data_IF_112450751247
#
_entry.id   IF_112450751247
#
_cell.length_a   1.000
_cell.length_b   1.000
_cell.length_c   1.000
_cell.angle_alpha   90.00
_cell.angle_beta   90.00
_cell.angle_gamma   90.00
#
_symmetry.space_group_name_H-M   'P 1'
#
loop_
_entity.id
_entity.type
_entity.pdbx_description
1 polymer ?
#
# COMPACT_ATOMS: atom_id res chain seq x y z
N UNK A 1 -6.82 11.56 -2.84
CA UNK A 1 -6.39 11.15 -3.82
C UNK A 1 -6.16 12.59 -4.92
N UNK A 2 -5.52 12.65 -4.99
CA UNK A 2 -4.96 14.04 -5.97
C UNK A 2 -5.89 14.65 -7.14
N UNK A 3 -6.84 15.53 -7.00
CA UNK A 3 -7.62 16.09 -8.46
C UNK A 3 -7.29 15.94 -9.20
N UNK A 4 -8.39 14.97 -10.51
CA UNK A 4 -7.83 15.28 -11.99
C UNK A 4 -6.62 14.13 -12.17
N UNK A 5 -6.30 13.13 -11.28
CA UNK A 5 -5.39 11.79 -11.47
C UNK A 5 -5.97 10.86 -12.11
N UNK A 6 -5.29 10.32 -13.12
CA UNK A 6 -6.18 9.05 -14.23
C UNK A 6 -6.82 8.29 -12.91
N UNK A 7 -6.40 7.98 -11.97
CA UNK A 7 -6.97 7.41 -11.11
C UNK A 7 -8.45 7.17 -10.88
N UNK A 8 -8.80 8.77 -10.92
CA UNK A 8 -9.72 9.54 -10.56
C UNK A 8 -11.30 9.74 -11.23
N UNK A 9 -10.35 9.18 -12.64
CA UNK A 9 -11.42 9.20 -14.05
C UNK A 9 -11.58 8.02 -14.95
N UNK A 10 -13.07 8.21 -15.66
CA UNK A 10 -13.39 7.33 -16.55
C UNK A 10 -13.68 5.76 -15.66
N UNK A 11 -13.51 4.85 -16.58
CA UNK A 11 -13.70 3.51 -16.13
C UNK A 11 -12.50 3.06 -14.71
N UNK A 12 -11.37 3.39 -14.82
CA UNK A 12 -10.30 3.79 -13.83
C UNK A 12 -10.75 3.75 -12.49
N UNK A 13 -11.40 4.86 -12.13
CA UNK A 13 -12.33 4.75 -11.25
C UNK A 13 -13.16 3.47 -10.25
N UNK A 14 -13.72 3.13 -10.90
CA UNK A 14 -15.16 2.59 -11.29
C UNK A 14 -13.90 0.54 -10.71
N UNK A 15 -13.00 0.64 -11.72
CA UNK A 15 -12.54 -0.82 -11.39
C UNK A 15 -11.45 -0.74 -10.44
N UNK A 16 -10.75 -0.07 -9.48
CA UNK A 16 -9.91 0.55 -8.87
C UNK A 16 -10.69 0.57 -7.46
N UNK A 17 -11.80 1.50 -7.46
CA UNK A 17 -12.80 1.48 -6.16
C UNK A 17 -13.73 1.63 -6.39
N UNK A 18 -14.64 1.03 -5.36
CA UNK A 18 -16.41 1.89 -5.61
C UNK A 18 -16.86 3.30 -6.14
N UNK A 19 -17.67 3.41 -6.99
CA UNK A 19 -18.15 4.32 -7.54
C UNK A 19 -18.59 5.46 -5.99
N UNK A 20 -17.57 7.17 -6.17
CA UNK A 20 -17.67 8.14 -5.31
C UNK A 20 -16.66 7.81 -4.00
N UNK A 21 -16.10 6.32 -3.85
CA UNK A 21 -14.99 6.19 -2.67
C UNK A 21 -14.20 7.18 -3.00
N UNK A 22 -13.18 6.97 -3.82
CA UNK A 22 -12.19 7.93 -4.47
C UNK A 22 -12.16 9.44 -4.03
N UNK A 23 -13.53 9.96 -4.12
CA UNK A 23 -13.38 11.00 -3.14
C UNK A 23 -13.92 11.41 -1.28
N UNK A 24 -13.62 10.38 -0.81
CA UNK A 24 -13.73 10.40 0.43
C UNK A 24 -12.66 9.31 0.89
N UNK A 25 -11.98 8.49 0.27
CA UNK A 25 -10.93 7.84 0.86
C UNK A 25 -9.97 7.78 0.25
N UNK A 26 -8.62 7.79 0.79
CA UNK A 26 -7.23 7.63 -0.49
C UNK A 26 -6.77 5.78 -0.19
N UNK A 27 -5.56 5.42 -1.48
CA UNK A 27 -5.15 4.19 -1.17
C UNK A 27 -4.68 3.60 0.52
N UNK A 28 -4.07 4.42 1.35
CA UNK A 28 -3.90 4.13 2.58
C UNK A 28 -5.15 4.22 3.80
N UNK A 29 -6.26 4.71 3.36
CA UNK A 29 -7.49 4.79 4.24
C UNK A 29 -8.07 3.28 3.80
N UNK A 30 -7.87 3.11 2.39
CA UNK A 30 -8.69 1.64 1.85
C UNK A 30 -7.76 0.21 2.76
N UNK A 31 -6.61 0.50 2.50
CA UNK A 31 -5.61 -0.37 3.15
C UNK A 31 -6.05 -0.85 4.89
N UNK A 32 -5.97 0.74 5.25
CA UNK A 32 -6.14 0.39 6.91
C UNK A 32 -7.79 -0.03 7.33
N UNK A 33 -8.28 -0.43 6.73
CA UNK A 33 -9.71 -0.93 6.71
C UNK A 33 -9.27 -2.41 7.42
N UNK A 34 -8.00 -2.60 6.88
CA UNK A 34 -7.75 -4.39 6.78
C UNK A 34 -7.30 -4.96 8.19
N UNK A 35 -6.92 -3.35 9.26
CA UNK A 35 -6.27 -3.38 10.30
C UNK A 35 -6.80 -4.64 11.48
N UNK A 36 -6.74 -4.92 12.45
CA UNK A 36 -5.49 -5.64 12.31
C UNK A 36 -4.48 -6.65 11.61
N UNK A 37 -5.06 -6.62 10.67
CA UNK A 37 -4.57 -8.28 10.11
C UNK A 37 -2.85 -8.09 9.56
N UNK A 38 -2.04 -8.98 9.27
CA UNK A 38 -1.03 -8.76 9.14
C UNK A 38 -1.27 -8.27 7.55
N UNK A 39 -0.22 -7.43 6.81
CA UNK A 39 -0.23 -6.73 5.98
C UNK A 39 1.45 -6.03 5.48
N UNK A 40 1.50 -6.61 4.05
CA UNK A 40 2.93 -6.02 3.69
C UNK A 40 3.10 -5.10 2.24
N UNK A 41 3.59 -3.91 2.29
CA UNK A 41 3.39 -3.12 1.18
C UNK A 41 4.55 -2.88 1.03
N UNK A 42 4.92 -3.03 -0.16
CA UNK A 42 5.89 -2.33 -1.15
C UNK A 42 5.75 -1.32 -2.14
N UNK A 43 6.77 -0.43 -2.27
CA UNK A 43 7.05 0.84 -3.10
C UNK A 43 8.07 0.56 -4.09
N UNK A 44 8.87 0.62 -5.14
CA UNK A 44 9.75 1.13 -5.72
C UNK A 44 10.01 2.53 -6.08
N UNK A 45 11.53 2.25 -5.10
CA UNK A 45 11.73 4.44 -5.29
C UNK A 45 11.85 4.71 -6.92
N UNK A 46 12.21 4.40 -8.00
CA UNK A 46 12.08 4.78 -8.94
C UNK A 46 10.96 4.57 -9.99
N UNK A 47 9.90 3.88 -9.47
CA UNK A 47 8.25 4.16 -9.46
C UNK A 47 7.78 5.45 -9.73
N UNK A 48 7.50 5.90 -11.07
CA UNK A 48 7.21 7.30 -11.59
C UNK A 48 5.44 7.18 -11.32
N UNK A 49 4.88 6.33 -10.73
CA UNK A 49 3.34 6.25 -10.49
C UNK A 49 2.97 7.14 -9.38
N UNK A 50 3.95 6.97 -8.46
CA UNK A 50 3.95 7.29 -7.04
C UNK A 50 4.80 7.81 -6.50
N UNK A 51 4.76 9.04 -6.33
CA UNK A 51 5.95 10.08 -5.80
C UNK A 51 6.16 10.05 -4.15
N UNK A 52 7.60 9.48 -3.75
CA UNK A 52 8.19 9.18 -2.61
C UNK A 52 7.77 9.76 -0.86
N UNK A 53 7.24 10.82 -1.88
CA UNK A 53 6.50 12.18 -0.64
C UNK A 53 4.96 11.25 -0.29
N UNK A 54 4.47 10.87 -1.21
CA UNK A 54 2.79 10.79 -0.92
C UNK A 54 3.09 9.24 -0.57
N UNK A 55 4.28 8.25 -0.84
CA UNK A 55 4.11 7.10 -0.60
C UNK A 55 4.91 7.13 1.35
N UNK A 56 5.46 7.73 1.25
CA UNK A 56 6.12 8.13 3.04
C UNK A 56 4.90 8.16 4.19
N UNK A 57 3.85 9.16 2.94
CA UNK A 57 2.60 9.51 4.03
C UNK A 57 1.97 8.65 4.17
N UNK A 58 1.92 7.91 3.31
CA UNK A 58 0.39 6.59 3.02
C UNK A 58 1.23 6.11 3.86
N UNK A 59 2.70 5.29 3.70
CA UNK A 59 3.18 4.84 4.99
C UNK A 59 3.21 4.74 6.84
N UNK A 60 3.32 6.49 6.64
CA UNK A 60 3.06 7.16 7.83
C UNK A 60 1.70 6.75 8.73
N UNK A 61 0.83 7.28 7.85
CA UNK A 61 -0.81 7.17 8.09
C UNK A 61 -0.78 5.51 8.46
N UNK A 62 -0.14 4.65 7.62
CA UNK A 62 -0.40 3.18 7.95
C UNK A 62 -0.30 2.57 9.16
N UNK A 63 1.42 3.00 9.58
CA UNK A 63 1.94 2.88 11.01
C UNK A 63 1.01 3.74 12.15
N UNK A 64 0.19 4.63 12.12
CA UNK A 64 -0.71 5.09 12.80
C UNK A 64 -1.89 4.50 12.90
N UNK A 65 -2.51 3.73 12.01
CA UNK A 65 -3.29 3.20 12.93
C UNK A 65 -3.42 1.51 13.21
N UNK A 66 -2.49 0.97 12.18
CA UNK A 66 -1.64 -0.44 13.03
C UNK A 66 -1.44 -0.15 14.63
N UNK A 67 -1.11 0.95 14.81
CA UNK A 67 -0.36 1.72 15.91
C UNK A 67 -1.42 1.78 17.04
N UNK A 68 -2.68 2.41 16.32
CA UNK A 68 -3.70 2.68 17.47
C UNK A 68 -4.23 1.28 17.48
N UNK A 69 -3.93 -0.02 17.13
CA UNK A 69 -4.87 -0.94 17.01
C UNK A 69 -3.84 -2.41 17.67
N UNK A 70 -2.20 -1.62 18.74
CA UNK A 70 -1.51 -2.39 19.24
C UNK A 70 -1.01 -3.63 18.58
N UNK A 71 -0.77 -3.50 17.20
CA UNK A 71 -0.56 -4.26 16.09
C UNK A 71 0.93 -3.92 15.12
N UNK A 72 1.47 -3.16 15.92
CA UNK A 72 3.06 -2.63 14.56
C UNK A 72 3.29 -3.77 14.16
N UNK A 73 3.42 -5.03 15.20
CA UNK A 73 3.98 -6.20 14.83
C UNK A 73 3.81 -7.03 13.32
N UNK A 74 2.72 -6.57 12.99
CA UNK A 74 1.37 -7.06 12.26
C UNK A 74 1.68 -6.71 10.50
N UNK A 75 2.22 -4.66 10.85
CA UNK A 75 2.24 -3.86 9.22
C UNK A 75 3.92 -3.81 9.12
N UNK A 76 4.34 -4.33 7.63
CA UNK A 76 5.65 -4.48 7.55
C UNK A 76 5.34 -3.53 5.99
N UNK A 77 5.69 -2.46 5.64
CA UNK A 77 5.73 -1.77 4.79
C UNK A 77 7.57 -1.13 4.50
N UNK A 78 8.05 -1.31 3.25
CA UNK A 78 9.26 -0.87 2.54
C UNK A 78 9.22 -0.40 0.77
N UNK A 79 10.29 0.77 1.31
CA UNK A 79 10.51 1.51 -0.17
C UNK A 79 12.19 0.85 -0.89
N UNK A 80 12.03 0.31 -1.76
CA UNK A 80 13.41 -0.37 -2.43
C UNK A 80 13.64 0.57 -3.51
N UNK A 81 15.14 1.30 -2.70
CA UNK A 81 15.39 3.16 -3.56
C UNK A 81 15.32 2.46 -5.02
N UNK A 82 16.59 1.22 -5.48
CA UNK A 82 16.78 1.27 -6.57
C UNK A 82 15.37 1.06 -7.88
N UNK A 83 14.68 0.12 -7.55
CA UNK A 83 13.63 -0.59 -8.04
C UNK A 83 12.90 0.29 -8.76
N UNK A 84 12.66 0.15 -10.45
CA UNK A 84 10.80 0.95 -10.90
C UNK A 84 9.96 -0.14 -10.38
N UNK A 85 8.76 0.33 -11.08
CA UNK A 85 7.53 -0.67 -11.19
C UNK A 85 7.61 -1.65 -11.80
N UNK A 86 7.87 -3.01 -11.28
CA UNK A 86 8.34 -3.92 -11.51
C UNK A 86 8.38 -4.98 -9.92
N UNK A 87 8.08 -6.19 -10.02
CA UNK A 87 8.13 -7.42 -8.96
C UNK A 87 9.07 -7.67 -8.90
N UNK A 88 10.45 -7.56 -8.59
CA UNK A 88 11.74 -7.70 -8.59
C UNK A 88 11.80 -9.62 -7.57
N UNK A 89 12.70 -10.27 -8.40
CA UNK A 89 13.25 -11.40 -7.51
C UNK A 89 13.69 -11.07 -6.18
N UNK A 90 14.03 -10.25 -5.80
CA UNK A 90 14.51 -9.85 -4.31
C UNK A 90 13.24 -9.59 -3.42
N UNK A 91 12.41 -9.09 -4.41
CA UNK A 91 11.37 -8.45 -3.62
C UNK A 91 10.47 -9.43 -3.57
N UNK A 92 10.02 -10.88 -4.44
CA UNK A 92 9.80 -12.22 -4.14
C UNK A 92 10.58 -12.84 -2.97
N UNK A 93 11.46 -12.98 -3.29
CA UNK A 93 12.66 -13.43 -1.96
C UNK A 93 12.31 -13.19 -0.53
N UNK A 94 11.93 -11.74 -0.15
CA UNK A 94 11.40 -11.19 1.34
C UNK A 94 10.25 -11.47 1.39
N UNK A 95 9.02 -11.49 0.35
CA UNK A 95 7.81 -11.98 -0.03
C UNK A 95 7.25 -13.53 0.59
N UNK A 96 8.07 -14.91 -0.16
CA UNK A 96 7.76 -15.67 0.77
C UNK A 96 7.72 -15.94 2.55
N UNK A 97 9.22 -15.87 2.91
CA UNK A 97 9.36 -16.09 4.61
C UNK A 97 7.76 -15.01 5.43
N UNK A 98 7.29 -13.84 4.48
CA UNK A 98 6.32 -13.26 4.98
C UNK A 98 5.13 -14.19 5.22
N UNK A 99 4.83 -14.41 3.83
CA UNK A 99 3.47 -15.75 3.38
C UNK A 99 3.81 -16.38 4.85
N UNK A 100 4.88 -17.70 4.70
CA UNK A 100 5.25 -18.78 5.43
C UNK A 100 4.68 -18.33 6.66
N UNK A 101 4.83 -17.04 7.65
CA UNK A 101 4.77 -16.23 8.87
C UNK A 101 2.66 -16.45 9.03
N UNK A 102 2.17 -15.97 8.01
CA UNK A 102 1.08 -15.10 8.00
C UNK A 102 -0.06 -15.92 7.28
N UNK A 103 0.21 -16.92 6.56
CA UNK A 103 -0.44 -17.47 5.57
C UNK A 103 -0.40 -19.01 6.33
N UNK A 104 -1.44 -19.16 7.33
CA UNK A 104 -1.67 -20.57 7.64
C UNK A 104 -2.72 -21.27 7.26
N UNK A 105 -3.03 -22.36 7.09
CA UNK A 105 -4.31 -23.06 6.79
C UNK A 105 -5.58 -22.70 8.12
#
# INVERSE_FOLDING_TARGET
MQPGNNVLRGQSAFYMLHPGLSGRLDIPDIASIAAPKPMLIYNGGKDKLFPAEAVNDAFAKLHTVWGSQNAQDKLETKTWPELGHVFYKEQQDEVFPWLARWLKP
#
